data_IF_208216004377
#
_entry.id   IF_208216004377
#
_cell.length_a   1.000
_cell.length_b   1.000
_cell.length_c   1.000
_cell.angle_alpha   90.00
_cell.angle_beta   90.00
_cell.angle_gamma   90.00
#
_symmetry.space_group_name_H-M   'P 1'
#
loop_
_entity.id
_entity.type
_entity.pdbx_description
1 polymer ?
#
# COMPACT_ATOMS: atom_id res chain seq x y z
N UNK A 1 4.35 5.78 34.05
CA UNK A 1 4.36 6.03 32.93
C UNK A 1 3.14 5.11 31.98
N UNK A 2 2.43 5.06 32.05
CA UNK A 2 1.54 3.81 31.55
C UNK A 2 1.99 3.69 30.13
N UNK A 3 2.32 2.46 29.55
CA UNK A 3 2.83 2.42 28.04
C UNK A 3 1.67 2.77 27.14
N UNK A 4 1.71 3.84 26.15
CA UNK A 4 1.25 3.21 25.27
C UNK A 4 0.59 2.04 24.61
N UNK A 5 -0.67 1.59 24.20
CA UNK A 5 -0.47 0.02 23.86
C UNK A 5 -0.43 -0.25 22.70
N UNK A 6 0.40 -1.14 22.23
CA UNK A 6 1.04 -1.55 21.30
C UNK A 6 -0.48 -1.61 19.44
N UNK A 7 0.24 -1.24 18.78
CA UNK A 7 -0.36 -0.73 17.50
C UNK A 7 -1.02 -2.80 17.08
N UNK A 8 -1.88 -3.17 16.79
CA UNK A 8 -2.16 -4.60 16.46
C UNK A 8 -2.73 -4.87 15.03
N UNK A 9 -3.03 -3.48 14.29
CA UNK A 9 -2.67 -3.25 12.75
C UNK A 9 -2.85 -2.22 12.12
N UNK A 10 -2.22 -2.28 11.04
CA UNK A 10 -1.92 -1.21 9.91
C UNK A 10 -2.97 -0.96 8.84
N UNK A 11 -3.13 0.57 8.65
CA UNK A 11 -4.00 0.61 7.19
C UNK A 11 -3.66 1.49 6.38
N UNK A 12 -3.49 1.14 5.52
CA UNK A 12 -2.41 1.77 4.36
C UNK A 12 -3.54 2.36 3.20
N UNK A 13 -3.24 3.91 2.60
CA UNK A 13 -3.66 4.07 1.50
C UNK A 13 -2.79 3.72 0.24
N UNK A 14 -3.39 3.18 -0.64
CA UNK A 14 -3.06 2.52 -1.50
C UNK A 14 -2.45 3.53 -2.50
N UNK A 15 -3.21 4.08 -3.35
CA UNK A 15 -2.77 5.52 -4.23
C UNK A 15 -2.20 6.14 -3.57
N UNK A 16 -0.81 7.25 -3.88
CA UNK A 16 -0.63 8.53 -3.11
C UNK A 16 0.23 7.34 -2.37
N UNK A 17 0.17 6.49 -1.62
CA UNK A 17 0.88 5.96 -0.43
C UNK A 17 1.91 4.80 -0.45
N UNK A 18 1.16 3.59 -0.43
CA UNK A 18 1.78 2.82 -1.14
C UNK A 18 2.49 2.33 -2.65
N UNK A 19 1.54 2.73 -3.21
CA UNK A 19 1.83 3.07 -4.99
C UNK A 19 1.80 4.36 -5.12
N UNK A 20 2.46 4.77 -6.91
CA UNK A 20 1.63 6.07 -7.67
C UNK A 20 2.21 7.15 -6.49
N UNK A 21 2.88 7.56 -6.72
CA UNK A 21 3.67 8.70 -5.98
C UNK A 21 2.95 10.00 -6.57
N UNK A 22 2.45 10.24 -5.63
CA UNK A 22 1.54 11.93 -6.70
C UNK A 22 -0.05 11.34 -7.36
N UNK A 23 -0.10 10.31 -6.82
CA UNK A 23 -1.80 9.65 -7.37
C UNK A 23 -2.37 9.57 -8.95
N UNK A 24 -1.03 9.66 -9.74
CA UNK A 24 -1.26 10.40 -11.32
C UNK A 24 -1.68 9.08 -11.93
N UNK A 25 -1.60 8.16 -11.60
CA UNK A 25 -2.10 6.39 -12.27
C UNK A 25 -3.32 6.55 -12.80
N UNK A 26 -4.51 7.07 -12.02
CA UNK A 26 -5.51 6.99 -12.85
C UNK A 26 -5.87 8.07 -14.43
N UNK A 27 -4.74 9.07 -14.58
CA UNK A 27 -4.48 9.65 -15.45
C UNK A 27 -4.03 9.13 -16.36
N UNK A 28 -2.96 8.36 -16.35
CA UNK A 28 -2.06 7.72 -17.16
C UNK A 28 -2.62 6.77 -18.22
N UNK A 29 -1.58 6.45 -19.35
CA UNK A 29 -2.38 5.08 -19.74
C UNK A 29 -2.78 3.95 -18.98
N UNK A 30 -3.87 3.15 -19.46
CA UNK A 30 -4.06 2.25 -18.83
C UNK A 30 -3.37 0.83 -18.82
N UNK A 31 -1.60 0.87 -19.22
CA UNK A 31 -0.64 -0.14 -19.51
C UNK A 31 0.57 0.57 -18.66
N UNK A 32 0.11 1.90 -18.42
CA UNK A 32 1.06 2.99 -17.74
C UNK A 32 2.16 1.51 -16.13
N UNK A 33 2.74 1.72 -16.37
CA UNK A 33 3.49 0.83 -14.95
C UNK A 33 2.84 1.13 -13.73
N UNK A 34 2.92 0.38 -12.52
CA UNK A 34 2.64 1.13 -11.39
C UNK A 34 3.68 1.03 -10.50
N UNK A 35 4.23 1.67 -9.92
CA UNK A 35 5.73 1.73 -8.88
C UNK A 35 5.23 1.97 -7.74
N UNK A 36 5.42 1.00 -6.65
CA UNK A 36 5.76 1.06 -4.97
C UNK A 36 6.07 2.70 -5.05
N UNK A 37 5.93 3.65 -4.28
CA UNK A 37 6.75 4.80 -3.48
C UNK A 37 7.79 3.97 -2.57
N UNK A 38 9.15 5.11 -2.51
CA UNK A 38 10.14 5.07 -2.08
C UNK A 38 10.05 4.64 -0.75
N UNK A 39 10.62 3.18 -0.35
CA UNK A 39 10.63 2.23 1.50
C UNK A 39 9.44 2.02 1.72
N UNK A 40 8.34 1.72 0.37
CA UNK A 40 7.34 1.01 1.20
C UNK A 40 6.95 -0.13 1.29
N UNK A 41 8.18 -1.07 0.38
CA UNK A 41 8.13 -2.68 0.19
C UNK A 41 9.24 -2.97 1.35
N UNK A 42 9.85 -2.26 1.95
CA UNK A 42 10.60 -2.17 2.67
C UNK A 42 9.87 -2.08 4.15
N UNK A 43 8.87 -1.17 4.28
CA UNK A 43 8.11 -0.78 5.74
C UNK A 43 7.41 -2.24 5.41
N UNK A 44 6.69 -2.36 4.44
CA UNK A 44 6.12 -3.60 4.33
C UNK A 44 6.44 -5.11 4.74
N UNK A 45 7.70 -5.10 4.52
CA UNK A 45 8.51 -6.36 4.58
C UNK A 45 8.79 -6.21 6.10
N UNK A 46 9.15 -5.19 6.58
CA UNK A 46 9.29 -4.73 7.90
C UNK A 46 8.50 -5.72 9.47
N UNK A 47 7.05 -4.69 8.59
CA UNK A 47 5.96 -4.99 9.44
C UNK A 47 5.70 -6.97 9.00
N UNK A 48 5.55 -7.43 8.35
CA UNK A 48 5.64 -8.80 7.98
C UNK A 48 6.29 -9.91 8.96
N UNK A 49 7.65 -8.95 9.23
CA UNK A 49 8.97 -9.90 9.93
C UNK A 49 8.12 -10.24 11.24
N UNK A 50 7.50 -8.32 11.60
CA UNK A 50 7.22 -8.47 13.47
C UNK A 50 5.62 -8.86 12.77
N UNK A 51 5.02 -9.72 12.76
CA UNK A 51 3.54 -10.08 12.27
C UNK A 51 2.52 -9.16 12.39
N UNK A 52 3.04 -7.78 11.88
CA UNK A 52 1.93 -6.46 12.29
C UNK A 52 0.84 -6.59 10.91
N UNK A 53 -0.21 -7.27 11.28
CA UNK A 53 -1.55 -7.12 10.07
C UNK A 53 -2.00 -5.87 9.47
N UNK A 54 -1.68 -6.05 8.01
CA UNK A 54 -1.39 -4.88 7.59
C UNK A 54 -2.88 -4.86 6.02
N UNK A 55 -3.68 -3.80 5.84
CA UNK A 55 -4.09 -3.87 4.58
C UNK A 55 -4.13 -2.72 4.20
N UNK A 56 -4.43 -2.44 2.99
CA UNK A 56 -4.64 -1.81 2.37
C UNK A 56 -6.05 -1.28 1.62
N UNK A 57 -6.32 0.25 1.26
CA UNK A 57 -7.84 0.48 1.01
C UNK A 57 -7.59 1.57 0.01
N UNK A 58 -8.10 1.89 -1.32
CA UNK A 58 -8.72 2.45 -2.36
C UNK A 58 -9.98 3.25 -2.42
N UNK A 59 -10.52 3.89 -3.19
CA UNK A 59 -11.96 4.42 -4.08
C UNK A 59 -11.81 4.66 -4.87
N UNK A 60 -11.53 3.45 -5.49
CA UNK A 60 -11.61 2.99 -7.12
C UNK A 60 -12.82 1.64 -7.45
N UNK A 61 -12.69 1.46 -8.84
CA UNK A 61 -13.35 0.20 -9.55
C UNK A 61 -12.15 -0.69 -8.92
N UNK A 62 -12.78 -1.68 -8.85
CA UNK A 62 -11.90 -2.72 -8.25
C UNK A 62 -10.76 -3.17 -9.17
N UNK A 63 -11.32 -3.35 -10.84
CA UNK A 63 -9.85 -3.88 -11.64
C UNK A 63 -9.12 -2.83 -11.68
N UNK A 64 -9.25 -1.66 -11.43
CA UNK A 64 -8.16 -0.29 -10.88
C UNK A 64 -7.37 -0.77 -9.53
N UNK A 65 -8.13 -0.63 -8.40
CA UNK A 65 -7.54 -1.50 -7.23
C UNK A 65 -6.62 -2.93 -7.31
N UNK A 66 -6.74 -3.51 -8.23
CA UNK A 66 -6.07 -4.84 -8.62
C UNK A 66 -4.81 -4.53 -9.84
N UNK A 67 -4.82 -3.86 -10.32
CA UNK A 67 -3.86 -3.32 -11.11
C UNK A 67 -3.05 -2.49 -10.05
N UNK A 68 -3.36 -1.48 -9.20
CA UNK A 68 -2.77 -0.81 -8.63
C UNK A 68 -1.78 -1.46 -7.31
N UNK A 69 -2.56 -2.25 -6.77
CA UNK A 69 -1.63 -3.51 -5.92
C UNK A 69 -0.55 -4.44 -6.60
N UNK A 70 -1.03 -4.32 -7.94
CA UNK A 70 -0.38 -5.57 -8.23
C UNK A 70 1.76 -5.90 -7.93
N UNK A 71 1.92 -4.20 -7.80
CA UNK A 71 3.27 -4.49 -7.14
C UNK A 71 3.74 -4.66 -6.22
N UNK A 72 2.54 -4.88 -5.34
CA UNK A 72 2.27 -5.51 -3.72
C UNK A 72 2.53 -6.66 -3.32
N UNK A 73 2.76 -6.93 -2.19
CA UNK A 73 2.99 -8.35 -2.07
C UNK A 73 1.53 -9.16 -1.42
N UNK A 74 1.64 -10.66 -2.23
CA UNK A 74 0.12 -11.12 -1.93
C UNK A 74 -0.47 -11.19 -0.35
N UNK A 75 0.41 -11.07 0.49
CA UNK A 75 0.25 -11.60 2.12
C UNK A 75 0.15 -10.95 2.93
#
# INVERSE_FOLDING_TARGET
>A
MPHAPAFTALLFGLRGCLVDFGGRSLEAAKDAPVHPTPGALDVLAWLRRHQVPCAWLDDVLPEQGKRLSSPLPEW
#
